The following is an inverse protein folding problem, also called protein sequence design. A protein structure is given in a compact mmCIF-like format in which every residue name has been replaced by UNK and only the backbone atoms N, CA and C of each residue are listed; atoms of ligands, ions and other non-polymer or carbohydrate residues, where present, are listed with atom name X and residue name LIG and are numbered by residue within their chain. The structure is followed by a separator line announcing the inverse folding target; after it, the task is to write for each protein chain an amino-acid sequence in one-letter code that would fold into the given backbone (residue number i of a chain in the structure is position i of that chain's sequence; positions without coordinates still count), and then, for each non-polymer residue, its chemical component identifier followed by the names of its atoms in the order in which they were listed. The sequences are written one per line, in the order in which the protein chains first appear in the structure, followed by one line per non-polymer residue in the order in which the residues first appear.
data_IF_050307771152
#
_entry.id   IF_050307771152
#
_cell.length_a   1.000
_cell.length_b   1.000
_cell.length_c   1.000
_cell.angle_alpha   90.00
_cell.angle_beta   90.00
_cell.angle_gamma   90.00
#
_symmetry.space_group_name_H-M   'P 1'
#
loop_
_entity.id
_entity.type
_entity.pdbx_description
1 polymer ?
#
# COMPACT_ATOMS: atom_id res chain seq x y z
N UNK A 1 -19.59 -20.83 15.18
CA UNK A 1 -18.73 -20.09 16.41
C UNK A 1 -18.48 -18.56 15.67
N UNK A 2 -19.57 -17.40 16.38
CA UNK A 2 -19.47 -16.38 16.11
C UNK A 2 -18.40 -15.56 16.68
N UNK A 3 -16.93 -15.55 16.17
CA UNK A 3 -16.02 -14.57 16.66
C UNK A 3 -16.50 -13.29 16.10
N UNK A 4 -16.33 -12.69 17.98
CA UNK A 4 -17.66 -11.09 17.87
C UNK A 4 -15.93 -10.30 17.11
N UNK A 5 -16.51 -9.27 16.85
CA UNK A 5 -15.50 -8.20 16.61
C UNK A 5 -14.70 -7.60 18.00
N UNK A 6 -14.51 -8.09 18.93
CA UNK A 6 -14.53 -8.10 20.47
C UNK A 6 -12.83 -8.40 20.50
N UNK A 7 -12.51 -9.86 19.45
CA UNK A 7 -11.28 -10.33 19.52
C UNK A 7 -10.34 -9.75 18.55
N UNK A 8 -10.84 -9.10 18.01
CA UNK A 8 -10.03 -7.95 16.33
C UNK A 8 -9.72 -6.99 17.36
N UNK A 9 -10.93 -5.92 18.42
CA UNK A 9 -10.59 -4.99 18.63
C UNK A 9 -9.05 -4.82 19.91
N UNK A 10 -9.40 -6.24 20.82
CA UNK A 10 -8.22 -6.55 21.88
C UNK A 10 -6.94 -6.86 21.01
N UNK A 11 -6.79 -7.49 20.11
CA UNK A 11 -5.31 -7.61 19.05
C UNK A 11 -4.80 -6.42 18.90
N UNK A 12 -5.85 -5.35 18.13
CA UNK A 12 -5.18 -3.82 17.65
C UNK A 12 -4.96 -3.29 19.34
N UNK A 13 -5.57 -3.55 19.97
CA UNK A 13 -5.05 -2.68 20.94
C UNK A 13 -3.79 -3.07 21.63
N UNK A 14 -3.28 -4.34 21.28
CA UNK A 14 -1.77 -4.91 21.96
C UNK A 14 -0.84 -4.42 21.12
N UNK A 15 -1.24 -3.55 19.54
CA UNK A 15 -0.15 -3.13 18.81
C UNK A 15 0.33 -1.43 19.64
N UNK A 16 1.24 -0.80 19.26
CA UNK A 16 1.08 0.30 19.50
C UNK A 16 0.58 1.54 19.66
N UNK A 17 0.11 2.16 20.83
CA UNK A 17 -0.95 3.29 20.21
C UNK A 17 -1.01 4.02 18.84
N UNK A 18 0.00 4.07 18.03
CA UNK A 18 0.18 4.75 16.99
C UNK A 18 -0.72 4.33 16.07
N UNK A 19 0.15 2.54 15.87
CA UNK A 19 -0.60 1.75 14.78
C UNK A 19 -1.87 1.27 14.75
N UNK A 20 -2.24 1.20 16.42
CA UNK A 20 -3.99 0.84 16.51
C UNK A 20 -5.00 2.29 16.06
N UNK A 21 -4.32 3.45 16.27
CA UNK A 21 -4.55 5.08 16.06
C UNK A 21 -4.86 4.85 14.23
N UNK A 22 -3.93 4.74 13.62
CA UNK A 22 -3.75 4.81 12.16
C UNK A 22 -5.01 3.63 11.57
N UNK A 23 -4.70 2.22 12.38
CA UNK A 23 -5.54 1.56 11.80
C UNK A 23 -6.83 1.83 11.86
N UNK A 24 -6.91 1.82 13.32
CA UNK A 24 -8.42 2.69 13.44
C UNK A 24 -9.36 3.81 12.61
N UNK A 25 -8.27 4.67 12.33
CA UNK A 25 -8.44 5.82 11.00
C UNK A 25 -9.01 5.38 10.10
N UNK A 26 -8.01 4.17 9.97
CA UNK A 26 -8.19 3.88 8.04
C UNK A 26 -9.37 2.33 8.10
N UNK A 27 -9.82 2.47 8.85
CA UNK A 27 -10.89 1.03 8.79
C UNK A 27 -11.98 1.47 9.37
N UNK A 28 -12.18 2.56 10.44
CA UNK A 28 -13.15 2.76 10.76
C UNK A 28 -14.17 2.24 12.02
N UNK A 29 -15.19 2.42 12.43
CA UNK A 29 -16.19 1.26 12.80
C UNK A 29 -17.03 0.35 11.91
N UNK A 30 -16.71 0.34 10.83
CA UNK A 30 -17.36 -1.22 10.03
C UNK A 30 -16.16 -2.05 9.37
N UNK A 31 -16.66 -3.03 8.74
CA UNK A 31 -15.92 -4.22 8.49
C UNK A 31 -14.36 -3.53 7.47
N UNK A 32 -13.59 -3.55 7.79
CA UNK A 32 -11.99 -3.33 7.07
C UNK A 32 -12.32 -2.91 5.60
N UNK A 33 -12.82 -3.45 4.42
CA UNK A 33 -12.95 -3.40 3.45
C UNK A 33 -13.89 -2.32 2.97
N UNK A 34 -14.77 -2.28 3.83
CA UNK A 34 -16.40 -0.86 3.04
C UNK A 34 -16.15 0.00 4.50
N UNK A 35 -15.20 0.21 5.25
CA UNK A 35 -15.05 1.43 6.08
C UNK A 35 -14.77 2.56 5.47
N UNK A 36 -15.22 3.80 5.78
CA UNK A 36 -15.05 5.12 5.07
C UNK A 36 -14.06 5.47 4.62
N UNK A 37 -13.10 4.97 5.51
CA UNK A 37 -11.03 5.49 5.68
C UNK A 37 -11.08 4.51 4.06
N UNK A 38 -11.08 2.83 4.12
CA UNK A 38 -10.70 2.44 2.91
C UNK A 38 -11.24 2.85 1.55
N UNK A 39 -12.99 3.32 1.81
CA UNK A 39 -13.43 3.76 0.38
C UNK A 39 -12.40 4.95 0.18
N UNK A 40 -12.06 6.01 0.89
CA UNK A 40 -11.30 7.19 0.47
C UNK A 40 -10.14 6.93 0.16
N UNK A 41 -9.16 5.94 0.69
CA UNK A 41 -7.72 5.21 -0.27
C UNK A 41 -8.19 4.62 -1.32
N UNK A 42 -8.80 4.01 -1.62
CA UNK A 42 -9.25 3.68 -2.83
C UNK A 42 -9.86 4.69 -3.94
N UNK A 43 -10.26 5.53 -3.59
CA UNK A 43 -10.69 6.81 -4.53
C UNK A 43 -9.63 7.55 -4.76
N UNK A 44 -8.85 8.27 -3.75
CA UNK A 44 -7.43 8.97 -3.66
C UNK A 44 -6.18 8.59 -4.58
N UNK A 45 -6.11 7.16 -4.32
CA UNK A 45 -5.00 6.77 -4.47
C UNK A 45 -4.92 6.47 -6.24
N UNK A 46 -5.48 6.56 -7.03
CA UNK A 46 -5.92 6.51 -8.42
C UNK A 46 -5.40 8.05 -8.90
N UNK A 47 -5.95 8.77 -8.32
CA UNK A 47 -5.86 10.10 -8.54
C UNK A 47 -4.40 11.21 -8.37
N UNK A 48 -4.18 10.42 -6.75
CA UNK A 48 -2.36 10.72 -7.24
C UNK A 48 -1.26 10.44 -8.07
N UNK A 49 -1.60 8.92 -8.44
CA UNK A 49 -1.14 8.19 -10.06
C UNK A 49 -1.15 9.15 -10.99
N UNK A 50 -2.33 9.35 -11.19
CA UNK A 50 -2.89 10.34 -12.47
C UNK A 50 -1.99 12.16 -12.13
N UNK A 51 -2.05 12.32 -10.93
CA UNK A 51 -1.29 13.78 -11.21
C UNK A 51 0.11 13.66 -11.12
N UNK A 52 0.67 12.48 -10.56
CA UNK A 52 2.47 12.48 -11.00
C UNK A 52 2.63 12.19 -12.07
N UNK A 53 1.06 11.32 -12.88
CA UNK A 53 2.02 10.94 -14.39
C UNK A 53 1.96 11.68 -15.47
N UNK A 54 0.83 13.05 -15.30
CA UNK A 54 0.84 14.62 -15.59
C UNK A 54 1.73 15.42 -15.15
N UNK A 55 1.84 15.61 -14.38
CA UNK A 55 3.14 16.15 -14.09
C UNK A 55 4.59 15.66 -14.51
N UNK A 56 5.16 14.49 -14.28
CA UNK A 56 5.79 13.66 -15.15
C UNK A 56 5.85 14.19 -16.55
N UNK A 57 5.08 14.31 -17.53
CA UNK A 57 4.95 13.96 -18.58
C UNK A 57 4.88 15.85 -18.98
N UNK A 58 4.41 16.57 -18.35
CA UNK A 58 4.54 18.06 -18.60
C UNK A 58 5.72 18.62 -18.51
N UNK A 59 6.59 17.49 -17.53
CA UNK A 59 7.90 18.13 -17.72
C UNK A 59 8.96 17.41 -18.79
N UNK A 60 7.83 16.52 -19.72
CA UNK A 60 8.86 15.72 -20.89
C UNK A 60 9.46 14.68 -19.84
N UNK A 61 9.60 13.93 -19.02
CA UNK A 61 10.60 13.18 -17.93
C UNK A 61 10.03 11.55 -18.12
N UNK A 62 11.11 10.88 -18.24
CA UNK A 62 10.94 9.50 -18.41
C UNK A 62 11.11 9.45 -16.93
N UNK A 63 10.65 8.22 -16.19
CA UNK A 63 10.97 7.68 -14.49
C UNK A 63 12.31 7.29 -14.53
N UNK A 64 13.21 7.05 -15.65
CA UNK A 64 14.60 6.52 -15.27
C UNK A 64 15.27 8.39 -15.09
N UNK A 65 15.32 8.99 -16.10
CA UNK A 65 15.85 10.41 -15.89
C UNK A 65 15.67 10.82 -14.96
N UNK A 66 14.36 10.84 -14.17
CA UNK A 66 13.45 11.10 -12.89
C UNK A 66 14.75 11.04 -11.97
N UNK A 67 14.72 9.49 -11.71
CA UNK A 67 15.55 8.76 -10.84
C UNK A 67 16.86 9.02 -10.77
N UNK A 68 17.44 9.46 -12.21
CA UNK A 68 18.89 9.57 -12.26
C UNK A 68 19.19 11.03 -12.40
N UNK A 69 18.55 12.06 -12.45
CA UNK A 69 18.76 13.63 -12.28
C UNK A 69 17.70 13.94 -10.92
N UNK A 70 17.42 13.17 -9.86
CA UNK A 70 16.43 13.67 -8.76
C UNK A 70 17.07 14.62 -8.36
N UNK A 71 17.66 15.47 -8.39
CA UNK A 71 18.39 16.72 -7.49
C UNK A 71 17.88 17.60 -8.50
N UNK A 72 17.71 17.65 -9.83
CA UNK A 72 16.99 18.38 -10.82
C UNK A 72 15.74 18.62 -10.82
N UNK A 73 15.08 17.76 -10.45
CA UNK A 73 13.99 17.37 -10.26
C UNK A 73 13.22 16.86 -8.99
N UNK A 74 13.48 17.91 -7.94
CA UNK A 74 13.39 17.28 -6.31
C UNK A 74 12.06 17.30 -6.11
N UNK A 75 10.91 18.28 -6.59
CA UNK A 75 9.18 18.10 -6.06
C UNK A 75 8.89 16.63 -6.58
N UNK A 76 9.25 16.72 -7.88
CA UNK A 76 8.68 15.78 -8.64
C UNK A 76 9.25 14.34 -8.19
N UNK A 77 10.49 14.34 -7.97
CA UNK A 77 11.15 13.17 -7.32
C UNK A 77 10.90 12.94 -5.88
N UNK A 78 10.58 13.63 -4.75
CA UNK A 78 9.95 13.58 -3.66
C UNK A 78 8.69 13.16 -3.73
N UNK A 79 7.98 13.50 -4.47
CA UNK A 79 6.19 13.14 -4.56
C UNK A 79 6.47 11.48 -5.41
N UNK A 80 7.41 11.42 -6.07
CA UNK A 80 7.72 9.79 -6.76
C UNK A 80 7.84 9.48 -5.30
N UNK A 81 8.80 9.59 -4.87
CA UNK A 81 9.34 9.06 -3.28
C UNK A 81 7.83 8.78 -2.03
N UNK A 82 7.38 9.62 -1.72
CA UNK A 82 5.95 9.74 -1.47
C UNK A 82 4.76 8.89 -1.61
N UNK A 83 4.70 8.76 -2.72
CA UNK A 83 3.70 7.77 -3.89
C UNK A 83 4.31 6.15 -3.11
N UNK A 84 5.36 5.76 -3.38
CA UNK A 84 6.31 4.43 -3.13
C UNK A 84 6.17 4.53 -1.43
N UNK A 85 5.89 5.16 -0.80
CA UNK A 85 6.05 4.94 0.71
C UNK A 85 4.69 5.01 0.59
N UNK A 86 3.18 5.41 0.30
CA UNK A 86 2.42 5.34 0.13
C UNK A 86 1.79 4.12 0.43
N UNK A 87 2.21 3.26 -1.07
CA UNK A 87 1.83 2.03 -1.67
C UNK A 87 2.67 0.57 -0.71
N UNK A 88 4.27 1.13 0.17
CA UNK A 88 4.78 0.60 1.24
C UNK A 88 3.69 0.51 2.51
N UNK A 89 3.71 1.46 2.71
CA UNK A 89 2.17 1.63 4.42
C UNK A 89 0.86 1.05 3.78
N UNK A 90 0.27 0.61 3.02
CA UNK A 90 -0.94 -0.26 2.57
C UNK A 90 -0.44 -1.22 2.31
N UNK A 91 0.36 -1.72 1.71
CA UNK A 91 1.27 -3.49 1.62
C UNK A 91 1.34 -3.78 3.29
N UNK A 92 2.18 -2.95 3.97
CA UNK A 92 2.22 -3.75 5.21
C UNK A 92 1.16 -4.00 5.97
N UNK A 93 0.54 -2.55 6.00
CA UNK A 93 -0.91 -2.72 6.50
C UNK A 93 -2.17 -4.00 6.00
N UNK A 94 -1.96 -4.16 4.51
CA UNK A 94 -2.65 -5.50 4.21
C UNK A 94 -1.68 -6.95 4.60
N UNK A 95 -0.96 -6.57 4.87
CA UNK A 95 0.22 -7.90 5.41
C UNK A 95 -0.27 -8.09 6.98
N UNK A 96 -0.36 -7.21 7.49
CA UNK A 96 -0.46 -6.87 9.28
C UNK A 96 -2.26 -7.84 9.27
N UNK A 97 -3.15 -6.95 8.63
CA UNK A 97 -4.65 -7.37 8.40
C UNK A 97 -4.68 -8.74 8.30
N UNK A 98 -4.11 -9.43 7.13
CA UNK A 98 -4.29 -10.90 6.60
C UNK A 98 -3.87 -11.89 7.72
N UNK A 99 -2.44 -11.41 8.53
CA UNK A 99 -1.78 -12.08 9.79
C UNK A 99 -3.20 -12.71 10.93
N UNK A 100 -3.33 -11.66 11.49
CA UNK A 100 -4.71 -11.44 12.16
C UNK A 100 -6.17 -12.06 11.91
N UNK A 101 -6.19 -11.59 11.07
CA UNK A 101 -7.40 -12.38 10.42
C UNK A 101 -6.87 -14.02 10.31
N UNK A 102 -5.87 -14.59 9.22
CA UNK A 102 -5.85 -15.59 9.47
C UNK A 102 -5.55 -16.74 10.86
N UNK A 103 -5.12 -15.29 12.17
CA UNK A 103 -4.66 -16.12 13.44
C UNK A 103 -5.92 -16.52 13.90
N UNK A 104 -6.54 -15.47 13.40
CA UNK A 104 -8.12 -15.50 14.28
C UNK A 104 -9.33 -17.03 14.19
N UNK A 105 -9.34 -16.84 12.60
CA UNK A 105 -10.23 -17.46 11.72
C UNK A 105 -9.54 -18.98 11.05
N UNK A 106 -8.63 -18.52 10.44
CA UNK A 106 -7.69 -19.44 10.03
C UNK A 106 -7.29 -18.89 8.63
N UNK A 107 -6.56 -19.52 7.30
CA UNK A 107 -6.18 -18.93 6.17
C UNK A 107 -7.54 -19.10 5.23
N UNK A 108 -7.63 -21.01 5.48
CA UNK A 108 -8.59 -21.55 4.41
C UNK A 108 -10.33 -21.43 4.81
N UNK A 109 -10.67 -20.24 5.93
CA UNK A 109 -12.18 -19.68 5.85
C UNK A 109 -12.65 -18.75 4.95
N UNK A 110 -13.59 -18.48 4.93
CA UNK A 110 -14.84 -17.46 4.59
C UNK A 110 -14.55 -16.57 5.42
N UNK A 111 -14.30 -15.82 5.50
CA UNK A 111 -14.69 -14.47 6.23
C UNK A 111 -16.16 -14.15 6.34
N UNK A 112 -16.25 -13.34 7.32
CA UNK A 112 -17.83 -12.75 7.73
C UNK A 112 -18.72 -12.42 6.52
N UNK A 113 -18.23 -12.08 5.74
CA UNK A 113 -18.70 -11.36 4.73
C UNK A 113 -18.55 -11.65 3.26
N UNK A 114 -17.96 -13.02 3.55
CA UNK A 114 -18.25 -13.64 2.48
C UNK A 114 -16.77 -13.76 1.69
N UNK A 115 -15.93 -13.17 2.03
CA UNK A 115 -14.66 -12.75 1.14
C UNK A 115 -13.73 -13.94 1.62
N UNK A 116 -12.97 -14.90 0.84
CA UNK A 116 -12.30 -16.02 1.16
C UNK A 116 -10.84 -15.75 2.20
N UNK A 117 -10.00 -15.78 3.08
CA UNK A 117 -9.16 -15.51 3.38
C UNK A 117 -8.28 -14.55 2.86
N UNK A 118 -7.51 -16.07 2.08
CA UNK A 118 -6.68 -16.38 0.85
C UNK A 118 -6.58 -15.22 -0.27
N UNK A 119 -8.22 -14.39 -0.52
CA UNK A 119 -8.06 -13.54 -1.27
C UNK A 119 -7.36 -11.95 -0.89
N UNK A 120 -7.02 -12.04 0.72
CA UNK A 120 -6.48 -11.21 1.34
C UNK A 120 -4.82 -11.22 1.36
N UNK A 121 -4.63 -12.33 1.07
CA UNK A 121 -3.11 -12.90 0.79
C UNK A 121 -2.49 -12.73 -0.24
N UNK A 122 -3.34 -12.91 -1.36
CA UNK A 122 -3.43 -12.15 -2.86
C UNK A 122 -3.21 -10.65 -3.27
N UNK A 123 -3.36 -10.01 -1.99
CA UNK A 123 -3.92 -8.54 -2.15
C UNK A 123 -2.65 -7.74 -1.91
N UNK A 124 -1.78 -8.48 -0.97
CA UNK A 124 -0.25 -7.98 -0.10
C UNK A 124 0.56 -7.51 -1.79
N UNK A 125 0.70 -8.65 -2.55
CA UNK A 125 1.04 -8.52 -3.59
C UNK A 125 0.82 -7.42 -4.55
N UNK A 126 -0.24 -6.92 -4.54
CA UNK A 126 -0.76 -5.80 -5.46
C UNK A 126 -0.56 -4.55 -5.17
N UNK A 127 0.48 -4.22 -6.03
CA UNK A 127 1.32 -2.20 -5.63
C UNK A 127 0.04 -1.22 -6.53
N UNK A 128 0.06 -0.31 -5.78
CA UNK A 128 -0.77 0.94 -6.89
C UNK A 128 -0.01 1.51 -7.54
N UNK A 129 1.30 1.62 -7.73
CA UNK A 129 1.98 2.27 -8.56
C UNK A 129 3.34 1.17 -9.03
N UNK A 130 2.90 0.29 -10.16
CA UNK A 130 3.90 -0.95 -10.41
C UNK A 130 5.01 -0.17 -10.90
N UNK A 131 4.93 1.00 -11.47
CA UNK A 131 5.60 1.44 -12.77
C UNK A 131 7.10 2.36 -11.83
N UNK A 132 6.95 2.75 -10.41
CA UNK A 132 7.54 3.29 -9.53
C UNK A 132 8.74 2.16 -8.82
N UNK A 133 8.10 0.95 -8.92
CA UNK A 133 8.60 -0.30 -8.17
C UNK A 133 9.55 -0.55 -9.08
N UNK A 134 9.30 -0.63 -10.72
CA UNK A 134 10.04 -1.72 -11.86
C UNK A 134 10.95 -0.70 -12.12
N UNK A 135 11.04 0.60 -12.28
CA UNK A 135 12.30 1.55 -12.63
C UNK A 135 13.08 1.39 -11.58
N UNK A 136 13.36 1.06 -10.40
CA UNK A 136 14.42 0.32 -9.62
C UNK A 136 15.04 -0.64 -10.53
N UNK A 137 14.56 -1.78 -11.01
CA UNK A 137 14.85 -2.70 -11.67
C UNK A 137 16.10 -2.54 -13.03
N UNK A 138 15.22 -1.40 -13.55
CA UNK A 138 15.90 -0.42 -14.84
C UNK A 138 17.11 0.47 -14.04
N UNK A 139 17.21 1.02 -12.79
CA UNK A 139 18.54 1.44 -12.47
C UNK A 139 19.66 0.79 -12.04
N UNK A 140 18.96 -0.38 -11.22
CA UNK A 140 19.97 -1.78 -11.27
C UNK A 140 20.86 -2.46 -12.15
N UNK A 141 19.83 -2.26 -13.43
CA UNK A 141 20.99 -2.79 -14.53
C UNK A 141 21.67 -1.82 -15.29
N UNK A 142 21.57 -0.49 -15.27
CA UNK A 142 22.05 0.32 -15.65
C UNK A 142 23.04 0.78 -14.80
N UNK A 143 23.20 0.56 -13.82
CA UNK A 143 24.36 0.83 -13.07
C UNK A 143 25.28 -0.34 -13.04
N UNK A 144 24.76 -1.58 -13.39
CA UNK A 144 25.33 -2.87 -13.38
C UNK A 144 26.21 -3.07 -15.29
N UNK A 145 25.97 -2.03 -16.13
CA UNK A 145 26.07 -1.89 -17.61
C UNK A 145 27.20 -0.63 -17.35
N UNK A 146 27.39 -0.13 -16.50
CA UNK A 146 28.45 0.85 -16.23
C UNK A 146 29.89 0.69 -15.03
N UNK A 147 29.49 -0.80 -14.65
CA UNK A 147 31.05 -1.00 -14.20
C UNK A 147 31.72 -1.85 -15.12
N UNK A 148 33.37 -1.43 -15.19
CA UNK A 148 34.12 -1.11 -15.93
C UNK A 148 34.30 -3.07 -15.39
#
# INVERSE_FOLDING_TARGET
MRISWYSHGDMLEQMSPWEYQEIRKVLGHGSGFDSPGWREVRRVTPLLGQAFARAREAGGLSLVELYVHGREHEELYGLAEALVEWDERITTWRIRHYKVVARIIGDSVVGTQGTPVEVLGRLIHHSFFPELWRVRNELTALSQQGQP
#
